data_IF_900479737413
#
_entry.id   IF_900479737413
#
_cell.length_a   1.000
_cell.length_b   1.000
_cell.length_c   1.000
_cell.angle_alpha   90.00
_cell.angle_beta   90.00
_cell.angle_gamma   90.00
#
_symmetry.space_group_name_H-M   'P 1'
#
loop_
_entity.id
_entity.type
_entity.pdbx_description
1 polymer ?
#
# COMPACT_ATOMS: atom_id res chain seq x y z
N UNK A 1 7.92 -23.07 1.80
CA UNK A 1 7.23 -21.46 2.18
C UNK A 1 7.25 -20.45 1.50
N UNK A 2 6.02 -20.48 0.87
CA UNK A 2 5.71 -19.12 -0.68
C UNK A 2 6.13 -17.91 -0.26
N UNK A 3 6.99 -17.69 -1.08
CA UNK A 3 7.58 -16.20 -0.79
C UNK A 3 6.80 -14.84 -0.37
N UNK A 4 6.72 -14.22 0.32
CA UNK A 4 5.71 -13.60 1.22
C UNK A 4 5.66 -12.38 0.11
N UNK A 5 4.57 -11.25 -0.59
CA UNK A 5 4.44 -10.59 -1.47
C UNK A 5 2.68 -10.43 -1.74
N UNK A 6 2.12 -9.93 -0.30
CA UNK A 6 0.76 -9.87 -0.39
C UNK A 6 0.73 -8.40 -0.23
N UNK A 7 -0.49 -7.80 -0.57
CA UNK A 7 -0.77 -6.20 -0.75
C UNK A 7 -0.77 -5.45 1.27
N UNK A 8 -0.82 -6.76 2.13
CA UNK A 8 -0.35 -6.24 3.18
C UNK A 8 1.18 -5.66 3.64
N UNK A 9 2.12 -6.92 2.89
CA UNK A 9 3.29 -7.02 3.01
C UNK A 9 4.04 -5.60 2.34
N UNK A 10 3.10 -5.39 1.30
CA UNK A 10 3.66 -4.44 0.30
C UNK A 10 3.69 -3.11 0.92
N UNK A 11 2.41 -2.91 1.48
CA UNK A 11 1.91 -1.89 2.01
C UNK A 11 2.33 -1.57 3.52
N UNK A 12 2.69 -2.47 4.35
CA UNK A 12 4.25 -2.28 5.57
C UNK A 12 5.47 -1.83 5.14
N UNK A 13 5.95 -2.42 3.96
CA UNK A 13 6.93 -1.82 3.42
C UNK A 13 7.18 -0.25 2.78
N UNK A 14 6.10 0.61 2.08
CA UNK A 14 6.18 1.44 2.29
C UNK A 14 5.70 2.41 3.01
N UNK A 15 5.32 1.94 4.16
CA UNK A 15 4.78 2.81 5.44
C UNK A 15 6.34 2.75 6.35
N UNK A 16 6.86 2.00 6.15
CA UNK A 16 8.32 1.83 6.51
C UNK A 16 9.39 2.77 5.92
N UNK A 17 9.78 2.73 4.79
CA UNK A 17 10.11 3.17 3.60
C UNK A 17 10.27 5.01 3.69
N UNK A 18 8.78 5.24 3.59
CA UNK A 18 8.29 7.01 3.42
C UNK A 18 8.53 7.76 5.30
N UNK A 19 8.74 6.35 6.22
CA UNK A 19 8.86 6.77 7.65
C UNK A 19 7.16 7.30 8.06
N UNK A 20 5.82 6.78 7.38
CA UNK A 20 4.77 7.24 7.24
C UNK A 20 3.54 6.59 8.66
N UNK A 21 3.44 6.87 9.28
CA UNK A 21 1.93 6.23 10.41
C UNK A 21 0.84 6.16 9.71
N UNK A 22 0.36 4.92 10.09
CA UNK A 22 -0.97 4.53 9.70
C UNK A 22 -1.95 5.40 9.63
N UNK A 23 -2.41 5.77 10.41
CA UNK A 23 -3.43 7.40 10.33
C UNK A 23 -3.19 8.49 9.73
N UNK A 24 -2.01 8.75 9.54
CA UNK A 24 -1.08 9.97 8.56
C UNK A 24 -1.44 9.29 6.99
N UNK A 25 -1.34 8.58 6.88
CA UNK A 25 -0.99 7.52 5.50
C UNK A 25 -3.25 7.91 5.21
N UNK A 26 -4.16 7.30 6.09
CA UNK A 26 -5.41 7.27 6.22
C UNK A 26 -5.85 8.95 5.59
N UNK A 27 -5.52 9.25 6.27
CA UNK A 27 -5.83 11.16 5.93
C UNK A 27 -5.42 11.69 5.23
N UNK A 28 -3.73 11.44 4.99
CA UNK A 28 -3.57 12.34 3.62
C UNK A 28 -3.76 11.82 2.17
N UNK A 29 -4.08 10.15 1.88
CA UNK A 29 -4.07 9.42 1.05
C UNK A 29 -5.47 9.52 1.04
N UNK A 30 -6.49 10.25 1.37
CA UNK A 30 -7.95 9.90 1.51
C UNK A 30 -8.84 8.78 1.47
N UNK A 31 -8.30 8.16 2.61
CA UNK A 31 -8.73 6.74 2.85
C UNK A 31 -9.69 6.48 4.10
N UNK A 32 -10.52 5.54 4.44
CA UNK A 32 -11.45 5.78 5.25
C UNK A 32 -10.20 5.55 6.65
N UNK A 33 -10.89 5.94 7.55
CA UNK A 33 -10.31 5.84 9.55
C UNK A 33 -9.78 4.89 9.68
N UNK A 34 -8.85 3.78 9.84
CA UNK A 34 -8.68 2.65 9.97
C UNK A 34 -8.42 1.62 8.84
N UNK A 35 -8.65 1.79 7.46
CA UNK A 35 -8.81 1.10 6.47
C UNK A 35 -7.56 0.76 6.21
N UNK A 36 -6.35 1.61 6.62
CA UNK A 36 -5.02 1.10 6.38
C UNK A 36 -4.58 -0.12 7.71
N UNK A 37 -5.31 0.59 8.85
CA UNK A 37 -4.90 -0.93 9.82
C UNK A 37 -5.20 -2.05 9.44
N UNK A 38 -6.75 -2.05 9.01
CA UNK A 38 -7.33 -3.78 8.35
C UNK A 38 -6.38 -4.03 7.46
N UNK A 39 -6.08 -3.20 6.15
CA UNK A 39 -5.40 -3.81 5.62
C UNK A 39 -4.12 -4.82 5.65
N UNK A 40 -3.44 -3.54 7.18
CA UNK A 40 -2.11 -4.42 7.42
C UNK A 40 -2.23 -5.57 8.53
N UNK A 41 -3.91 -5.82 9.09
CA UNK A 41 -4.00 -7.21 9.48
C UNK A 41 -4.23 -8.00 8.51
N UNK A 42 -4.89 -7.99 7.44
CA UNK A 42 -5.20 -8.77 6.19
C UNK A 42 -6.56 -9.13 6.21
N UNK A 43 -7.26 -8.18 7.31
CA UNK A 43 -8.46 -8.17 7.05
C UNK A 43 -9.24 -8.03 6.13
N UNK A 44 -9.18 -7.09 4.98
CA UNK A 44 -9.74 -6.95 3.55
C UNK A 44 -8.63 -6.52 2.73
N UNK A 45 -9.13 -7.03 1.61
CA UNK A 45 -8.20 -6.51 0.15
C UNK A 45 -8.75 -5.04 -0.62
N UNK A 46 -7.71 -4.66 -0.79
CA UNK A 46 -7.92 -3.19 -1.53
C UNK A 46 -8.55 -2.72 -2.70
N UNK A 47 -9.39 -2.45 -2.57
CA UNK A 47 -10.25 -2.16 -4.07
C UNK A 47 -9.77 -1.10 -4.53
N UNK A 48 -10.23 -1.44 -6.16
CA UNK A 48 -8.90 -0.34 -7.34
C UNK A 48 -8.88 0.65 -6.99
N UNK A 49 -9.96 1.71 -6.36
CA UNK A 49 -10.33 3.09 -6.23
C UNK A 49 -9.08 3.29 -5.03
N UNK A 50 -9.12 2.31 -3.92
CA UNK A 50 -8.17 2.46 -2.98
C UNK A 50 -6.45 2.22 -3.60
N UNK A 51 -6.61 1.78 -4.23
CA UNK A 51 -5.16 1.61 -4.78
C UNK A 51 -4.57 2.49 -5.75
N UNK A 52 -5.99 3.34 -6.34
CA UNK A 52 -5.66 3.98 -7.13
C UNK A 52 -5.24 5.59 -5.75
N UNK A 53 -5.75 5.72 -5.14
CA UNK A 53 -5.18 6.80 -4.10
C UNK A 53 -3.87 6.45 -3.51
N UNK A 54 -3.72 5.12 -3.18
CA UNK A 54 -2.16 5.07 -2.83
C UNK A 54 -1.03 4.94 -4.27
N UNK A 55 -1.37 5.36 -5.62
CA UNK A 55 -0.54 5.27 -6.57
C UNK A 55 -0.48 6.91 -6.95
N UNK A 56 -1.40 7.87 -6.56
CA UNK A 56 -1.53 8.84 -6.31
C UNK A 56 -0.61 9.66 -5.33
N UNK A 57 -0.97 8.82 -3.69
CA UNK A 57 -0.10 9.41 -3.01
C UNK A 57 1.43 9.27 -3.05
N UNK A 58 1.78 8.00 -3.21
CA UNK A 58 3.23 7.31 -3.65
C UNK A 58 3.25 7.39 -4.97
N UNK A 59 3.42 8.89 -5.95
CA UNK A 59 3.86 8.50 -6.68
C UNK A 59 5.03 8.39 -7.79
N UNK A 60 6.24 7.79 -7.03
CA UNK A 60 7.27 6.99 -7.63
C UNK A 60 7.11 5.72 -7.00
N UNK A 61 6.33 5.33 -6.96
CA UNK A 61 5.52 3.36 -6.81
C UNK A 61 5.15 3.26 -8.08
N UNK A 62 5.42 1.75 -8.89
CA UNK A 62 5.43 1.30 -9.53
C UNK A 62 3.60 0.66 -9.28
N UNK A 63 2.61 0.78 -9.89
CA UNK A 63 1.39 0.64 -9.96
C UNK A 63 1.11 -1.33 -10.27
N UNK A 64 2.07 -1.72 -10.94
CA UNK A 64 2.01 -3.47 -10.99
C UNK A 64 2.78 -3.91 -10.20
N UNK A 65 4.12 -3.67 -9.69
CA UNK A 65 4.76 -4.23 -8.09
C UNK A 65 3.15 -3.46 -7.19
N UNK A 66 2.62 -2.78 -7.03
CA UNK A 66 1.62 -2.56 -5.98
C UNK A 66 0.50 -3.62 -5.79
N UNK A 67 -0.05 -3.66 -7.36
CA UNK A 67 -1.01 -4.18 -7.31
C UNK A 67 -0.74 -5.75 -7.55
N UNK A 68 -0.07 -6.06 -7.99
CA UNK A 68 0.40 -7.71 -8.61
C UNK A 68 1.76 -8.11 -7.94
N UNK A 69 2.50 -7.28 -7.20
CA UNK A 69 3.95 -7.55 -6.73
C UNK A 69 5.15 -8.02 -7.28
N UNK A 70 4.63 -7.91 -8.88
CA UNK A 70 5.60 -8.01 -9.90
C UNK A 70 6.21 -6.87 -10.10
N UNK A 71 7.66 -7.28 -10.62
CA UNK A 71 9.01 -5.95 -10.63
C UNK A 71 9.58 -5.46 -9.11
N UNK A 72 9.98 -4.29 -9.61
CA UNK A 72 10.12 -3.31 -8.85
C UNK A 72 9.85 -2.22 -7.52
N UNK A 73 9.62 -1.89 -6.46
CA UNK A 73 8.90 -0.74 -5.73
C UNK A 73 8.66 0.12 -6.10
N UNK A 74 9.60 0.90 -6.88
CA UNK A 74 10.16 2.23 -7.57
C UNK A 74 10.19 2.29 -9.17
N UNK A 75 9.94 3.38 -9.58
CA UNK A 75 9.73 3.62 -11.03
C UNK A 75 11.44 3.78 -11.73
N UNK A 76 11.29 3.41 -12.78
CA UNK A 76 12.84 4.01 -13.06
C UNK A 76 12.53 5.44 -13.56
#
# INVERSE_FOLDING_TARGET
MSKKNTFRDRLAFLLDHYEIRVMTLDAKAGLYHGQTGSFLRGDTEPKLSTIVKLCKFFKDVSVDWMVLGKGKPFKK
#
